data_IF_597786681538
#
_entry.id   IF_597786681538
#
_cell.length_a   1.000
_cell.length_b   1.000
_cell.length_c   1.000
_cell.angle_alpha   90.00
_cell.angle_beta   90.00
_cell.angle_gamma   90.00
#
_symmetry.space_group_name_H-M   'P 1'
#
loop_
_entity.id
_entity.type
_entity.pdbx_description
1 polymer ?
#
# COMPACT_ATOMS: atom_id res chain seq x y z
N UNK A 1 1.14 -12.85 -24.13
CA UNK A 1 2.21 -13.64 -24.07
C UNK A 1 1.77 -14.89 -22.92
N UNK A 2 1.55 -16.07 -23.40
CA UNK A 2 1.03 -17.09 -22.89
C UNK A 2 2.14 -17.86 -22.41
N UNK A 3 2.35 -17.85 -21.40
CA UNK A 3 3.28 -18.84 -20.59
C UNK A 3 2.94 -18.66 -18.97
N UNK A 4 2.26 -19.65 -18.79
CA UNK A 4 2.43 -20.66 -17.61
C UNK A 4 1.29 -20.26 -16.76
N UNK A 5 0.26 -21.02 -16.12
CA UNK A 5 -0.98 -20.48 -15.52
C UNK A 5 -0.70 -20.49 -13.88
N UNK A 6 0.51 -21.86 -13.80
CA UNK A 6 1.72 -21.92 -12.31
C UNK A 6 2.56 -20.42 -12.28
N UNK A 7 2.53 -19.67 -13.00
CA UNK A 7 3.25 -18.28 -12.83
C UNK A 7 2.46 -17.46 -12.32
N UNK A 8 1.32 -17.28 -12.64
CA UNK A 8 0.09 -16.14 -11.81
C UNK A 8 -0.30 -16.81 -10.87
N UNK A 9 0.05 -18.49 -10.80
CA UNK A 9 -0.69 -18.60 -9.13
C UNK A 9 0.64 -18.36 -8.14
N UNK A 10 2.03 -18.90 -8.64
CA UNK A 10 3.30 -18.68 -7.95
C UNK A 10 3.47 -16.97 -7.72
N UNK A 11 3.10 -16.13 -8.58
CA UNK A 11 3.42 -14.69 -8.66
C UNK A 11 2.13 -14.27 -7.59
N UNK A 12 1.43 -14.38 -7.24
CA UNK A 12 -0.26 -14.68 -6.57
C UNK A 12 0.81 -14.99 -5.16
N UNK A 13 0.76 -16.41 -4.90
CA UNK A 13 1.43 -17.23 -3.63
C UNK A 13 2.93 -15.99 -3.16
N UNK A 14 3.50 -15.79 -4.08
CA UNK A 14 4.60 -15.14 -3.44
C UNK A 14 4.08 -13.85 -3.06
N UNK A 15 3.59 -12.83 -3.68
CA UNK A 15 3.11 -12.04 -2.92
C UNK A 15 2.27 -11.75 -2.01
N UNK A 16 0.90 -12.81 -1.49
CA UNK A 16 0.51 -13.43 -0.39
C UNK A 16 1.86 -13.79 0.62
N UNK A 17 2.74 -14.36 0.17
CA UNK A 17 3.54 -14.97 1.53
C UNK A 17 4.75 -13.62 1.90
N UNK A 18 4.74 -13.10 1.06
CA UNK A 18 5.65 -11.67 1.05
C UNK A 18 5.07 -10.84 2.07
N UNK A 19 3.80 -10.45 2.38
CA UNK A 19 2.72 -9.98 2.39
C UNK A 19 2.34 -10.05 4.57
N UNK A 20 2.20 -11.18 4.05
CA UNK A 20 1.93 -12.44 5.27
C UNK A 20 3.00 -12.13 6.58
N UNK A 21 4.36 -12.17 5.98
CA UNK A 21 5.91 -12.70 6.55
C UNK A 21 6.05 -10.81 6.89
N UNK A 22 5.80 -9.99 5.87
CA UNK A 22 5.55 -8.45 6.38
C UNK A 22 4.66 -8.31 7.74
N UNK A 23 3.72 -8.35 7.66
CA UNK A 23 2.81 -8.22 8.77
C UNK A 23 3.36 -8.82 9.78
N UNK A 24 3.78 -10.30 9.82
CA UNK A 24 4.12 -10.36 11.14
C UNK A 24 5.49 -9.68 11.21
N UNK A 25 6.59 -9.67 10.43
CA UNK A 25 7.69 -8.85 10.83
C UNK A 25 7.42 -7.57 11.37
N UNK A 26 6.55 -6.75 11.02
CA UNK A 26 5.79 -5.56 11.67
C UNK A 26 5.45 -5.56 12.80
N UNK A 27 4.82 -6.48 13.27
CA UNK A 27 4.45 -6.56 14.68
C UNK A 27 5.64 -7.40 16.01
N UNK A 28 6.59 -8.22 15.68
CA UNK A 28 8.14 -8.12 15.87
C UNK A 28 9.35 -6.86 15.84
N UNK A 29 9.07 -6.10 14.97
CA UNK A 29 9.58 -4.88 14.98
C UNK A 29 9.28 -3.34 15.58
N UNK A 30 7.71 -3.69 16.14
CA UNK A 30 7.23 -2.24 16.59
C UNK A 30 6.98 -2.58 18.12
N UNK A 31 7.87 -2.45 19.16
CA UNK A 31 8.13 -3.07 20.09
C UNK A 31 7.01 -1.32 20.76
N UNK A 32 5.86 -1.74 20.90
CA UNK A 32 4.87 -0.73 21.60
C UNK A 32 4.98 0.78 20.78
N UNK A 33 4.56 1.27 19.85
CA UNK A 33 4.08 1.98 19.24
C UNK A 33 2.41 2.79 19.83
N UNK A 34 2.56 4.06 20.28
CA UNK A 34 1.29 4.83 20.65
C UNK A 34 0.34 4.82 19.60
N UNK A 35 -0.78 4.33 20.13
CA UNK A 35 -1.97 4.54 19.20
C UNK A 35 -2.37 6.15 18.36
N UNK A 36 -1.78 6.84 19.33
CA UNK A 36 -1.60 8.56 18.53
C UNK A 36 -0.52 8.76 17.57
N UNK A 37 0.32 8.52 17.67
CA UNK A 37 1.22 8.08 16.48
C UNK A 37 0.97 7.84 15.48
N UNK A 38 0.06 6.63 15.22
CA UNK A 38 -0.26 6.03 13.92
C UNK A 38 -1.88 7.17 13.50
N UNK A 39 -2.51 7.45 14.43
CA UNK A 39 -3.10 8.26 14.10
C UNK A 39 -2.47 9.73 13.50
N UNK A 40 -1.74 10.02 14.12
CA UNK A 40 -1.25 11.42 13.72
C UNK A 40 -0.35 11.72 12.39
N UNK A 41 0.37 10.06 12.49
CA UNK A 41 0.29 9.82 10.84
C UNK A 41 -0.45 9.49 9.80
N UNK A 42 -1.52 9.38 9.83
CA UNK A 42 -2.48 8.83 9.30
C UNK A 42 -3.38 10.45 8.77
N UNK A 43 -3.47 10.94 9.51
CA UNK A 43 -4.02 12.11 9.73
C UNK A 43 -3.50 13.36 9.34
N UNK A 44 -1.87 13.37 9.16
CA UNK A 44 -1.29 14.34 8.41
C UNK A 44 -0.60 13.70 7.78
N UNK A 45 -0.35 13.32 7.57
CA UNK A 45 0.53 12.32 5.88
C UNK A 45 -0.87 11.61 5.02
N UNK A 46 -1.64 10.51 5.82
CA UNK A 46 -2.46 9.92 4.77
C UNK A 46 -2.84 10.88 3.83
N UNK A 47 -3.75 11.56 4.33
CA UNK A 47 -5.02 12.88 4.35
C UNK A 47 -4.54 13.50 3.27
N UNK A 48 -3.64 14.50 3.63
CA UNK A 48 -3.31 15.22 2.57
C UNK A 48 -3.18 14.75 1.13
N UNK A 49 -1.95 13.60 1.35
CA UNK A 49 -1.06 12.75 0.60
C UNK A 49 -2.22 11.98 -0.80
N UNK A 50 -3.60 11.77 -0.06
CA UNK A 50 -4.23 11.19 -0.70
C UNK A 50 -5.68 12.47 -1.53
N UNK A 51 -6.00 13.24 -1.06
CA UNK A 51 -6.49 14.42 -1.27
C UNK A 51 -5.42 14.88 -2.54
N UNK A 52 -4.11 15.14 -2.31
CA UNK A 52 -3.23 15.70 -3.44
C UNK A 52 -3.17 14.34 -4.53
N UNK A 53 -3.60 13.33 -4.55
CA UNK A 53 -3.36 12.49 -5.37
C UNK A 53 -4.83 12.70 -5.94
N UNK A 54 -5.71 12.72 -5.82
CA UNK A 54 -7.15 13.01 -6.03
C UNK A 54 -7.06 14.28 -6.92
N UNK A 55 -6.95 15.25 -6.54
CA UNK A 55 -6.43 16.61 -7.19
C UNK A 55 -5.79 16.62 -8.48
N UNK A 56 -4.15 16.11 -8.30
CA UNK A 56 -3.66 15.20 -9.49
C UNK A 56 -4.13 14.58 -10.49
N UNK A 57 -4.67 13.49 -9.87
CA UNK A 57 -5.67 12.23 -10.74
C UNK A 57 -7.01 13.51 -11.66
N UNK A 58 -7.79 14.40 -10.81
CA UNK A 58 -8.49 15.26 -11.70
C UNK A 58 -8.04 16.22 -12.55
N UNK A 59 -6.80 16.61 -12.29
CA UNK A 59 -6.11 17.54 -13.11
C UNK A 59 -5.97 16.58 -14.88
N UNK A 60 -4.95 15.85 -14.21
CA UNK A 60 -4.27 14.94 -15.40
C UNK A 60 -5.61 14.71 -16.34
N UNK A 61 -6.79 13.86 -15.70
CA UNK A 61 -8.00 13.78 -16.70
C UNK A 61 -8.41 14.62 -17.16
N UNK A 62 -8.59 15.81 -16.68
CA UNK A 62 -9.06 17.44 -17.67
C UNK A 62 -8.24 17.66 -19.24
N UNK A 63 -6.66 17.40 -18.31
CA UNK A 63 -6.00 17.98 -19.52
C UNK A 63 -5.57 16.80 -20.54
N UNK A 64 -5.80 15.46 -20.33
CA UNK A 64 -5.20 14.17 -20.93
C UNK A 64 -6.54 13.73 -22.03
N UNK A 65 -8.09 14.18 -21.56
CA UNK A 65 -9.18 14.27 -21.45
C UNK A 65 -9.66 14.74 -22.63
#
# INVERSE_FOLDING_TARGET
MDKLPWLGILYFAIKTGAFLFFMIWIRLTLPRLRYDQLMAFGWKVLLPLALFNVVITAVVIVFVG
#
